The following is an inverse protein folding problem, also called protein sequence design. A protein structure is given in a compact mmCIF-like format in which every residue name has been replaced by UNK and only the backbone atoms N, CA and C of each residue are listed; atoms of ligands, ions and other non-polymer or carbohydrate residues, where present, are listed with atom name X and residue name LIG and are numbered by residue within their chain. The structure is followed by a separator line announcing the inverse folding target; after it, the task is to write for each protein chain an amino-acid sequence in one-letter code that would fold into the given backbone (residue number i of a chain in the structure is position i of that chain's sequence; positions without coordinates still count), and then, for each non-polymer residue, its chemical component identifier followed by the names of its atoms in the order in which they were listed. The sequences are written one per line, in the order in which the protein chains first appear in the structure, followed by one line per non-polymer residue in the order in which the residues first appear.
data_IF_700918716216
#
_entry.id   IF_700918716216
#
_cell.length_a   1.000
_cell.length_b   1.000
_cell.length_c   1.000
_cell.angle_alpha   90.00
_cell.angle_beta   90.00
_cell.angle_gamma   90.00
#
_symmetry.space_group_name_H-M   'P 1'
#
loop_
_entity.id
_entity.type
_entity.pdbx_description
1 polymer ?
#
# COMPACT_ATOMS: atom_id res chain seq x y z
N UNK A 1 58.18 -25.63 29.69
CA UNK A 1 58.50 -27.18 29.86
C UNK A 1 56.99 -27.61 28.89
N UNK A 2 57.87 -28.95 27.72
CA UNK A 2 57.08 -29.49 26.61
C UNK A 2 56.03 -29.16 25.52
N UNK A 3 57.46 -28.42 24.25
CA UNK A 3 57.17 -30.05 23.48
C UNK A 3 56.23 -29.73 22.11
N UNK A 4 57.16 -29.18 21.20
CA UNK A 4 56.27 -29.08 19.84
C UNK A 4 56.64 -30.18 19.27
N UNK A 5 55.67 -30.95 18.44
CA UNK A 5 56.90 -31.57 17.21
C UNK A 5 55.29 -31.43 15.85
N UNK A 6 56.39 -31.06 15.09
CA UNK A 6 55.54 -31.52 13.63
C UNK A 6 56.06 -32.20 13.22
N UNK A 7 55.49 -33.13 11.87
CA UNK A 7 55.87 -33.94 10.71
C UNK A 7 55.17 -33.71 9.26
N UNK A 8 56.10 -33.17 9.09
CA UNK A 8 55.78 -33.14 7.23
C UNK A 8 55.69 -34.66 6.63
N UNK A 9 55.27 -35.06 5.77
CA UNK A 9 55.61 -35.27 4.43
C UNK A 9 54.83 -35.17 3.17
N UNK A 10 55.03 -34.86 2.03
CA UNK A 10 54.66 -35.06 1.19
C UNK A 10 54.16 -36.42 -0.17
N UNK A 11 53.61 -36.44 -0.58
CA UNK A 11 53.44 -37.38 -1.79
C UNK A 11 53.09 -36.68 -2.97
N UNK A 12 53.28 -36.08 -4.39
CA UNK A 12 52.91 -35.86 -5.48
C UNK A 12 52.76 -37.20 -6.17
N UNK A 13 51.50 -37.38 -7.05
CA UNK A 13 51.97 -37.75 -8.63
C UNK A 13 50.44 -38.26 -9.12
N UNK A 14 50.66 -37.50 -10.74
CA UNK A 14 49.86 -37.73 -11.31
C UNK A 14 48.82 -37.83 -11.67
N UNK A 15 47.89 -36.91 -12.48
CA UNK A 15 47.63 -36.86 -14.25
C UNK A 15 46.60 -38.30 -14.82
N UNK A 16 45.35 -37.70 -14.64
CA UNK A 16 45.15 -38.34 -15.60
C UNK A 16 44.10 -37.42 -16.79
N UNK A 17 43.88 -36.36 -17.85
CA UNK A 17 42.98 -36.01 -18.86
C UNK A 17 42.33 -36.79 -19.63
N UNK A 18 40.78 -36.53 -20.01
CA UNK A 18 40.12 -37.41 -20.70
C UNK A 18 39.00 -36.39 -20.90
N UNK A 19 39.29 -36.11 -22.47
CA UNK A 19 38.54 -35.07 -23.39
C UNK A 19 37.62 -35.71 -24.07
N UNK A 20 36.57 -35.62 -24.36
CA UNK A 20 35.94 -36.36 -26.00
C UNK A 20 34.10 -35.65 -25.66
N UNK A 21 33.38 -34.65 -26.71
CA UNK A 21 32.62 -34.68 -26.86
C UNK A 21 32.08 -35.20 -28.31
N UNK A 22 31.28 -34.84 -28.54
CA UNK A 22 29.60 -34.66 -28.69
C UNK A 22 28.91 -35.40 -29.59
N UNK A 23 27.51 -35.78 -29.28
CA UNK A 23 26.45 -35.81 -30.03
C UNK A 23 24.75 -36.02 -29.12
N UNK A 24 23.80 -34.93 -29.95
CA UNK A 24 23.28 -35.08 -30.52
C UNK A 24 21.97 -34.77 -30.18
N UNK A 25 21.45 -33.66 -31.80
CA UNK A 25 19.91 -33.16 -31.73
C UNK A 25 18.93 -34.18 -31.49
N UNK A 26 18.07 -33.96 -30.74
CA UNK A 26 16.58 -34.20 -30.85
C UNK A 26 15.68 -33.12 -30.83
N UNK A 27 14.70 -32.57 -31.10
CA UNK A 27 13.78 -31.62 -31.50
C UNK A 27 12.37 -32.66 -30.91
N UNK A 28 12.17 -32.02 -30.02
CA UNK A 28 10.64 -32.19 -29.50
C UNK A 28 9.50 -31.01 -29.38
N UNK A 29 8.76 -31.46 -30.10
CA UNK A 29 7.63 -30.56 -30.91
C UNK A 29 6.83 -29.40 -29.50
N UNK A 30 7.48 -27.86 -29.56
CA UNK A 30 6.48 -27.39 -28.23
C UNK A 30 4.57 -27.55 -28.88
N UNK A 31 3.39 -28.61 -27.96
CA UNK A 31 2.57 -28.02 -28.28
C UNK A 31 1.90 -27.07 -28.05
N UNK A 32 1.40 -26.52 -29.11
CA UNK A 32 0.65 -25.08 -28.55
C UNK A 32 -1.19 -25.48 -28.32
N UNK A 33 -1.50 -25.58 -27.38
CA UNK A 33 -3.21 -24.96 -27.07
C UNK A 33 -3.57 -24.00 -26.58
N UNK A 34 -4.37 -23.86 -27.22
CA UNK A 34 -5.35 -22.08 -27.71
C UNK A 34 -5.91 -22.98 -25.90
N UNK A 35 -6.28 -21.84 -25.23
CA UNK A 35 -6.77 -21.95 -24.00
C UNK A 35 -7.00 -20.61 -22.86
N UNK A 36 -7.73 -19.65 -23.10
CA UNK A 36 -8.41 -18.75 -22.18
C UNK A 36 -7.43 -18.11 -20.94
N UNK A 37 -7.41 -16.75 -20.86
CA UNK A 37 -6.78 -15.92 -20.37
C UNK A 37 -7.41 -15.89 -18.69
N UNK A 38 -7.35 -16.29 -17.93
CA UNK A 38 -8.61 -15.61 -16.72
C UNK A 38 -8.34 -14.25 -16.75
N UNK A 39 -9.25 -13.47 -16.96
CA UNK A 39 -9.29 -12.08 -16.54
C UNK A 39 -8.78 -12.11 -14.95
N UNK A 40 -7.62 -11.88 -14.68
CA UNK A 40 -7.18 -11.24 -12.94
C UNK A 40 -8.20 -10.11 -12.72
N UNK A 41 -8.46 -9.86 -11.59
CA UNK A 41 -9.54 -9.12 -11.00
C UNK A 41 -8.23 -8.17 -10.74
N UNK A 42 -8.32 -6.92 -11.23
CA UNK A 42 -7.72 -5.61 -10.59
C UNK A 42 -7.16 -5.65 -9.63
N UNK A 43 -6.41 -5.83 -8.73
CA UNK A 43 -5.61 -4.91 -7.49
C UNK A 43 -5.68 -3.88 -7.35
N UNK A 44 -6.61 -3.14 -6.58
CA UNK A 44 -6.65 -1.80 -6.22
C UNK A 44 -5.58 -1.68 -4.93
N UNK A 45 -5.18 -0.54 -4.89
CA UNK A 45 -3.67 -0.12 -5.09
C UNK A 45 -3.32 0.22 -6.15
N UNK A 46 -2.51 1.53 -6.33
CA UNK A 46 -1.82 1.83 -7.78
C UNK A 46 -0.38 0.96 -7.46
N UNK A 47 -0.29 0.01 -7.82
CA UNK A 47 1.04 -1.06 -7.23
C UNK A 47 1.49 -1.38 -8.67
N UNK A 48 0.78 -1.11 -10.02
CA UNK A 48 0.98 -1.42 -11.36
C UNK A 48 0.56 0.00 -12.14
N UNK A 49 1.07 0.72 -12.33
CA UNK A 49 0.97 1.45 -13.93
C UNK A 49 2.36 2.30 -14.38
N UNK A 50 3.50 1.75 -14.88
CA UNK A 50 4.41 2.31 -15.42
C UNK A 50 4.90 0.92 -15.85
N UNK A 51 4.81 0.58 -16.91
CA UNK A 51 5.75 0.14 -18.41
C UNK A 51 6.62 0.97 -18.88
N UNK A 52 7.77 0.53 -18.81
CA UNK A 52 8.76 1.53 -19.34
C UNK A 52 8.48 1.67 -20.92
N UNK A 53 8.16 3.20 -21.23
CA UNK A 53 7.44 3.27 -22.48
C UNK A 53 9.43 2.87 -23.37
N UNK A 54 9.43 2.48 -23.67
CA UNK A 54 10.29 2.38 -25.08
C UNK A 54 9.65 3.44 -25.82
N UNK A 55 10.40 4.78 -26.49
CA UNK A 55 10.24 5.39 -27.51
C UNK A 55 10.04 5.12 -29.08
N UNK A 56 8.41 4.18 -29.28
CA UNK A 56 8.30 4.17 -30.47
C UNK A 56 6.94 3.86 -30.83
N UNK A 57 6.26 5.02 -31.70
CA UNK A 57 4.77 4.94 -32.36
C UNK A 57 3.72 4.98 -31.38
N UNK A 58 3.32 6.66 -31.91
CA UNK A 58 1.85 6.70 -31.96
C UNK A 58 1.22 5.68 -32.76
N UNK A 59 0.05 5.79 -31.93
CA UNK A 59 -1.76 5.44 -32.38
C UNK A 59 -2.97 5.54 -31.51
N UNK A 60 -3.86 6.35 -31.86
CA UNK A 60 -5.05 6.78 -31.10
C UNK A 60 -5.91 5.45 -31.46
N UNK A 61 -6.70 5.18 -30.67
CA UNK A 61 -8.17 5.13 -30.89
C UNK A 61 -9.44 6.13 -30.01
N UNK A 62 -9.99 6.52 -31.05
CA UNK A 62 -11.54 6.96 -30.56
C UNK A 62 -12.38 5.70 -30.75
N UNK A 63 -13.53 6.30 -29.50
CA UNK A 63 -14.64 5.62 -29.43
C UNK A 63 -15.22 5.49 -27.90
N UNK A 64 -16.22 6.11 -27.82
CA UNK A 64 -17.34 7.04 -28.09
C UNK A 64 -18.35 7.09 -26.74
N UNK A 65 -19.19 8.34 -26.92
CA UNK A 65 -20.70 8.16 -26.12
C UNK A 65 -20.88 7.13 -25.34
N UNK A 66 -21.82 7.07 -24.65
CA UNK A 66 -22.78 8.00 -23.82
C UNK A 66 -23.18 7.98 -22.34
N UNK A 67 -23.89 8.57 -21.50
CA UNK A 67 -24.52 8.66 -20.14
C UNK A 67 -24.13 8.19 -19.19
N UNK A 68 -24.52 9.08 -18.10
CA UNK A 68 -25.22 9.03 -17.35
C UNK A 68 -25.06 10.26 -16.55
N UNK A 69 -25.71 11.45 -16.31
CA UNK A 69 -25.54 12.97 -15.61
C UNK A 69 -26.67 12.59 -14.36
N UNK A 70 -26.39 12.14 -13.32
CA UNK A 70 -26.93 12.67 -12.08
C UNK A 70 -26.88 13.87 -10.90
N UNK A 71 -27.67 14.80 -11.81
CA UNK A 71 -27.90 16.08 -10.95
C UNK A 71 -28.49 15.71 -9.41
N UNK A 72 -27.53 16.29 -9.02
CA UNK A 72 -27.95 16.51 -7.46
C UNK A 72 -28.80 17.99 -7.06
N UNK A 73 -29.60 17.74 -6.10
CA UNK A 73 -30.41 19.09 -5.88
C UNK A 73 -29.70 19.85 -5.10
N UNK A 74 -29.78 21.23 -5.65
CA UNK A 74 -29.74 22.20 -5.49
C UNK A 74 -30.37 23.18 -3.75
N UNK A 75 -29.37 23.26 -3.02
CA UNK A 75 -30.07 24.30 -1.90
C UNK A 75 -28.64 24.56 -0.71
N UNK A 76 -28.62 25.66 -0.83
CA UNK A 76 -28.75 26.98 0.32
C UNK A 76 -27.17 26.66 1.46
N UNK A 77 -26.63 27.95 1.27
CA UNK A 77 -25.68 28.70 1.89
C UNK A 77 -26.18 28.80 3.37
N UNK A 78 -26.16 28.38 4.03
CA UNK A 78 -26.19 28.47 5.71
C UNK A 78 -25.46 28.22 6.58
N UNK A 79 -24.84 28.75 7.35
CA UNK A 79 -23.63 28.56 8.62
C UNK A 79 -24.29 27.28 9.39
N UNK A 80 -23.15 26.24 9.36
CA UNK A 80 -23.52 24.87 10.27
C UNK A 80 -23.08 25.38 11.67
N UNK A 81 -24.37 25.65 12.60
CA UNK A 81 -24.11 25.62 13.18
C UNK A 81 -23.68 24.15 14.10
N UNK A 82 -22.86 24.65 15.03
CA UNK A 82 -22.44 23.33 15.58
C UNK A 82 -23.41 22.60 16.77
N UNK A 83 -23.72 22.10 16.51
CA UNK A 83 -24.67 20.87 17.00
C UNK A 83 -23.49 20.45 18.30
N UNK A 84 -24.44 20.95 19.89
CA UNK A 84 -24.14 20.63 20.91
C UNK A 84 -24.25 19.33 20.95
N UNK A 85 -23.53 18.40 21.79
CA UNK A 85 -23.75 16.93 21.82
C UNK A 85 -25.13 16.87 22.40
N UNK A 86 -26.00 15.74 22.15
CA UNK A 86 -26.96 15.26 22.75
C UNK A 86 -26.38 14.44 23.90
N UNK A 87 -26.96 15.31 25.17
CA UNK A 87 -26.97 14.17 26.40
C UNK A 87 -27.34 13.09 26.50
N UNK A 88 -26.82 11.64 26.56
CA UNK A 88 -27.49 10.49 26.53
C UNK A 88 -27.40 9.41 25.78
N UNK A 89 -25.90 9.36 24.49
CA UNK A 89 -25.54 8.56 23.48
C UNK A 89 -25.51 7.05 24.39
N UNK A 90 -25.51 6.29 23.82
CA UNK A 90 -25.63 4.67 23.82
C UNK A 90 -23.87 4.92 23.40
N UNK A 91 -23.15 4.23 24.55
CA UNK A 91 -21.41 4.36 24.66
C UNK A 91 -21.26 3.48 23.09
N UNK A 92 -21.67 2.63 22.84
CA UNK A 92 -21.94 1.58 21.65
C UNK A 92 -22.27 2.33 20.50
N UNK A 93 -22.43 3.49 20.82
CA UNK A 93 -23.19 3.85 19.23
C UNK A 93 -21.88 4.85 18.21
N UNK A 94 -21.05 5.09 19.13
CA UNK A 94 -20.09 5.65 18.31
C UNK A 94 -18.62 5.66 18.94
N UNK A 95 -17.59 5.79 18.19
CA UNK A 95 -16.54 5.42 18.56
C UNK A 95 -15.70 6.69 19.38
N UNK A 96 -14.84 6.54 20.14
CA UNK A 96 -14.34 7.62 21.41
C UNK A 96 -13.17 8.26 20.99
N UNK A 97 -12.52 7.35 19.73
CA UNK A 97 -11.36 8.65 19.36
C UNK A 97 -11.18 7.65 17.53
N UNK A 98 -10.26 8.22 17.20
CA UNK A 98 -9.58 7.96 16.02
C UNK A 98 -8.10 8.14 16.06
N UNK A 99 -6.85 7.72 15.63
CA UNK A 99 -5.50 8.15 16.10
C UNK A 99 -5.06 7.19 14.54
N UNK A 100 -3.96 8.46 14.04
CA UNK A 100 -2.99 8.18 13.05
C UNK A 100 -1.27 7.92 14.00
N UNK A 101 -0.83 6.63 13.44
CA UNK A 101 0.67 6.76 13.81
C UNK A 101 1.67 6.28 12.59
N UNK A 102 2.13 7.80 12.10
CA UNK A 102 2.93 8.09 11.07
C UNK A 102 4.45 8.01 11.27
N UNK A 103 4.74 8.02 12.94
CA UNK A 103 6.15 7.57 13.22
C UNK A 103 6.51 6.51 14.60
N UNK A 104 6.94 5.59 14.60
CA UNK A 104 7.38 5.03 15.74
C UNK A 104 7.20 3.33 15.38
N UNK A 105 6.84 2.75 16.62
CA UNK A 105 5.84 1.50 16.35
C UNK A 105 4.66 1.27 16.16
N UNK A 106 4.34 0.38 15.64
CA UNK A 106 2.65 0.29 15.06
C UNK A 106 2.07 -0.03 16.20
N UNK A 107 0.74 0.00 17.26
CA UNK A 107 0.10 -0.18 18.48
C UNK A 107 -0.70 -1.35 18.52
N UNK A 108 -0.42 -2.54 19.59
CA UNK A 108 -1.30 -3.92 19.14
C UNK A 108 -0.03 -4.89 19.29
N UNK A 109 1.25 -4.65 18.19
CA UNK A 109 2.05 -5.29 18.30
C UNK A 109 2.05 -6.11 16.87
N UNK A 110 1.21 -4.96 16.25
CA UNK A 110 0.83 -5.47 14.64
C UNK A 110 2.23 -4.87 13.46
N UNK A 111 2.23 -5.45 12.25
CA UNK A 111 2.55 -4.72 11.70
C UNK A 111 2.24 -4.96 10.00
N UNK A 112 2.93 -4.15 8.60
CA UNK A 112 2.25 -4.46 8.00
C UNK A 112 2.46 -5.79 7.51
N UNK A 113 3.14 -6.54 7.84
CA UNK A 113 2.82 -8.68 7.80
C UNK A 113 2.03 -9.23 7.89
N UNK A 114 1.24 -8.42 9.49
CA UNK A 114 0.24 -9.02 10.15
C UNK A 114 -1.01 -8.53 8.72
N UNK A 115 -0.98 -7.05 8.26
CA UNK A 115 -2.13 -6.19 7.47
C UNK A 115 -2.18 -6.48 5.77
N UNK A 116 -0.84 -7.29 5.60
CA UNK A 116 -0.39 -7.67 4.11
C UNK A 116 0.34 -8.80 4.02
N UNK A 117 -0.54 -10.42 4.62
CA UNK A 117 0.39 -11.15 4.23
C UNK A 117 0.61 -11.95 3.07
N UNK A 118 -0.18 -11.49 2.15
CA UNK A 118 0.18 -11.88 0.77
C UNK A 118 1.30 -10.79 0.35
N UNK A 119 2.05 -9.58 0.53
CA UNK A 119 2.93 -9.22 0.56
C UNK A 119 4.31 -9.40 0.91
N UNK A 120 4.16 -10.17 2.55
CA UNK A 120 5.28 -10.59 2.98
C UNK A 120 6.62 -11.33 2.37
N UNK A 121 7.75 -10.54 2.14
CA UNK A 121 9.05 -11.10 1.59
C UNK A 121 9.37 -10.09 0.11
N UNK A 122 8.42 -9.52 -0.24
CA UNK A 122 7.60 -9.07 -1.60
C UNK A 122 8.81 -7.57 -1.82
N UNK A 123 8.96 -7.61 -0.49
CA UNK A 123 10.05 -5.60 -0.95
C UNK A 123 9.20 -4.60 -1.03
N UNK A 124 7.85 -4.74 -0.79
CA UNK A 124 7.09 -3.81 -1.03
C UNK A 124 7.13 -1.96 -0.52
N UNK A 125 7.72 -2.67 1.26
CA UNK A 125 7.81 -1.38 1.89
C UNK A 125 9.45 -1.56 2.58
N UNK A 126 9.97 -2.15 1.92
CA UNK A 126 11.18 -2.22 2.58
C UNK A 126 11.56 -3.19 3.51
N UNK A 127 12.47 -2.66 4.51
CA UNK A 127 12.39 -2.98 5.99
C UNK A 127 11.82 -2.64 7.24
N UNK A 128 11.42 -2.94 8.37
CA UNK A 128 10.49 -2.80 9.63
C UNK A 128 9.17 -2.19 9.16
N UNK A 129 8.41 -3.91 9.27
CA UNK A 129 7.20 -3.65 8.61
C UNK A 129 6.19 -3.63 10.18
N UNK A 130 7.08 -3.80 11.25
CA UNK A 130 6.60 -2.77 12.62
C UNK A 130 6.51 -1.47 12.81
N UNK A 131 6.92 -0.77 11.84
CA UNK A 131 7.37 0.47 12.39
C UNK A 131 6.97 1.44 11.23
N UNK A 132 6.14 2.62 12.00
CA UNK A 132 5.33 3.42 10.72
C UNK A 132 6.45 4.61 10.25
N UNK A 133 6.32 5.21 9.25
CA UNK A 133 7.07 6.42 8.70
C UNK A 133 7.66 6.02 6.89
N UNK A 134 8.47 7.11 6.82
CA UNK A 134 8.52 7.19 5.00
C UNK A 134 9.40 6.17 5.23
N UNK A 135 9.52 5.36 3.67
CA UNK A 135 10.50 4.47 3.12
C UNK A 135 11.06 4.33 2.35
N UNK A 136 11.88 3.90 1.51
CA UNK A 136 12.67 3.96 0.02
C UNK A 136 13.27 2.92 -0.20
N UNK A 137 12.82 1.97 -0.97
CA UNK A 137 13.48 0.94 -1.49
C UNK A 137 14.24 0.86 -2.55
N UNK A 138 14.81 2.23 -2.94
CA UNK A 138 15.76 2.39 -4.28
C UNK A 138 15.12 1.95 -5.54
N UNK A 139 13.45 1.47 -5.47
CA UNK A 139 12.46 1.39 -6.52
C UNK A 139 11.24 1.62 -6.34
N UNK A 140 10.85 1.95 -5.14
CA UNK A 140 9.73 2.24 -4.63
C UNK A 140 9.76 3.19 -3.04
N UNK A 141 9.28 4.38 -3.17
CA UNK A 141 8.89 5.28 -2.08
C UNK A 141 7.51 5.55 -1.68
N UNK A 142 7.66 5.90 -0.49
CA UNK A 142 6.20 5.40 0.28
C UNK A 142 6.05 5.76 1.50
N UNK A 143 4.88 6.00 2.49
CA UNK A 143 5.29 5.59 3.57
C UNK A 143 4.39 3.76 4.60
N UNK A 144 4.37 4.11 5.63
CA UNK A 144 3.76 2.67 6.54
C UNK A 144 3.17 3.76 7.62
N UNK A 145 1.58 3.69 7.51
CA UNK A 145 0.88 4.23 8.44
C UNK A 145 -0.15 3.10 9.12
N UNK A 146 0.06 3.51 10.50
CA UNK A 146 -1.53 2.63 10.63
C UNK A 146 -2.55 3.38 11.22
N UNK A 147 -3.45 2.98 11.33
CA UNK A 147 -4.87 3.76 11.19
C UNK A 147 -5.66 3.25 12.96
N UNK A 148 -6.56 3.55 13.63
CA UNK A 148 -7.08 2.56 14.60
C UNK A 148 -8.04 3.91 15.66
N UNK A 149 -9.09 3.30 15.50
CA UNK A 149 -10.45 3.79 16.54
C UNK A 149 -10.43 3.04 17.63
N UNK A 150 -10.65 3.92 18.56
CA UNK A 150 -11.21 3.16 20.18
C UNK A 150 -12.35 3.05 19.98
N UNK A 151 -13.37 1.99 20.61
CA UNK A 151 -14.47 2.08 20.75
C UNK A 151 -14.54 1.77 22.40
N UNK A 152 -15.33 2.05 23.59
CA UNK A 152 -15.69 2.08 24.49
C UNK A 152 -15.76 0.67 24.82
N UNK A 153 -15.49 -0.26 25.96
CA UNK A 153 -15.74 -1.19 26.02
C UNK A 153 -17.46 -1.92 27.08
N UNK A 154 -18.07 -2.64 27.02
CA UNK A 154 -17.99 -3.99 25.86
C UNK A 154 -18.94 -3.63 24.45
N UNK A 155 -18.31 -3.32 23.35
CA UNK A 155 -19.28 -2.39 22.40
C UNK A 155 -18.89 -3.51 21.13
N UNK A 156 -19.96 -4.13 20.76
CA UNK A 156 -20.18 -5.07 19.30
C UNK A 156 -19.48 -4.37 18.44
N UNK A 157 -17.66 -4.42 17.81
CA UNK A 157 -16.86 -4.25 16.93
C UNK A 157 -17.69 -4.45 16.00
N UNK A 158 -18.23 -5.28 15.23
CA UNK A 158 -19.10 -5.69 14.34
C UNK A 158 -20.19 -4.80 13.70
N UNK A 159 -20.55 -3.83 14.66
CA UNK A 159 -21.27 -2.75 14.47
C UNK A 159 -20.49 -0.96 13.45
N UNK A 160 -18.88 -1.43 13.56
CA UNK A 160 -18.20 -0.58 13.51
C UNK A 160 -17.70 -0.80 12.02
N UNK A 161 -17.33 0.18 11.28
CA UNK A 161 -16.65 -0.21 9.91
C UNK A 161 -15.83 1.22 9.76
N UNK A 162 -14.71 0.87 9.08
CA UNK A 162 -13.49 2.01 8.79
C UNK A 162 -13.47 2.44 7.09
N UNK A 163 -13.16 3.37 7.27
CA UNK A 163 -14.05 3.86 5.91
C UNK A 163 -12.25 4.80 5.45
N UNK A 164 -11.99 4.98 4.23
CA UNK A 164 -11.09 6.04 4.18
C UNK A 164 -11.48 6.64 2.73
N UNK A 165 -10.87 8.08 3.00
CA UNK A 165 -10.76 8.64 1.02
C UNK A 165 -9.66 9.12 0.90
N UNK A 166 -9.37 9.28 -0.06
CA UNK A 166 -8.01 9.93 -0.62
C UNK A 166 -8.18 10.81 -1.84
N UNK A 167 -7.58 12.05 -1.78
CA UNK A 167 -7.70 13.56 -1.95
C UNK A 167 -6.45 13.50 -3.07
N UNK A 168 -6.35 13.15 -4.45
CA UNK A 168 -4.73 13.14 -5.22
C UNK A 168 -4.81 14.59 -5.46
N UNK A 169 -4.11 15.20 -5.02
CA UNK A 169 -3.57 16.76 -4.62
C UNK A 169 -2.17 17.46 -5.70
N UNK A 170 -1.60 15.88 -6.07
CA UNK A 170 -0.92 16.50 -7.15
C UNK A 170 -0.17 15.14 -7.37
N UNK A 171 -0.68 14.60 -8.94
CA UNK A 171 0.33 13.04 -9.49
C UNK A 171 0.12 13.44 -10.92
N UNK A 172 1.83 13.62 -10.98
CA UNK A 172 2.88 13.95 -11.76
C UNK A 172 3.92 13.14 -12.03
N UNK A 173 3.67 12.55 -13.51
CA UNK A 173 5.30 11.67 -13.84
C UNK A 173 5.79 12.46 -15.30
N UNK A 174 6.92 12.26 -14.90
CA UNK A 174 7.82 12.97 -15.68
C UNK A 174 7.27 14.50 -16.14
N UNK A 175 6.25 15.42 -15.87
CA UNK A 175 5.79 16.06 -16.31
C UNK A 175 4.53 16.27 -16.47
N UNK A 176 3.87 14.93 -16.81
CA UNK A 176 2.24 13.94 -17.20
C UNK A 176 1.38 14.57 -16.32
N UNK A 177 0.27 15.31 -16.50
CA UNK A 177 -0.76 15.30 -15.21
C UNK A 177 -1.34 13.93 -15.16
N UNK A 178 -1.69 12.99 -14.20
CA UNK A 178 -2.51 11.96 -14.00
C UNK A 178 -3.96 13.16 -14.33
N UNK A 179 -4.94 12.51 -15.15
CA UNK A 179 -6.38 12.67 -15.20
C UNK A 179 -7.04 12.81 -14.06
N UNK A 180 -6.81 11.89 -12.81
CA UNK A 180 -7.51 11.78 -11.33
C UNK A 180 -6.85 12.92 -10.56
N UNK A 181 -5.99 13.77 -11.00
CA UNK A 181 -5.65 14.88 -10.12
C UNK A 181 -6.41 15.71 -9.50
N UNK A 182 -6.60 16.00 -8.59
CA UNK A 182 -7.87 16.75 -7.83
C UNK A 182 -8.82 16.05 -7.48
N UNK A 183 -8.90 14.90 -8.30
CA UNK A 183 -9.95 13.86 -7.68
C UNK A 183 -10.15 13.24 -6.17
N UNK A 184 -11.18 13.10 -5.64
CA UNK A 184 -11.01 11.97 -4.26
C UNK A 184 -11.62 10.76 -4.84
N UNK A 185 -11.17 9.78 -4.14
CA UNK A 185 -11.71 8.08 -4.22
C UNK A 185 -11.39 7.99 -2.97
N UNK A 186 -12.57 6.46 -2.39
CA UNK A 186 -13.04 5.89 -1.18
C UNK A 186 -11.77 4.75 -1.57
N UNK A 187 -10.92 5.02 -0.97
CA UNK A 187 -9.35 4.13 -0.76
C UNK A 187 -9.51 2.59 -0.57
N UNK A 188 -10.11 2.44 0.31
CA UNK A 188 -10.46 1.23 0.69
C UNK A 188 -11.56 0.35 0.10
N UNK A 189 -12.51 0.60 -1.38
CA UNK A 189 -12.95 0.32 -2.08
C UNK A 189 -12.59 0.30 -3.37
N UNK A 190 -11.47 1.00 -3.38
CA UNK A 190 -10.19 1.21 -4.40
C UNK A 190 -9.02 0.07 -4.02
N UNK A 191 -8.73 -0.38 -2.82
CA UNK A 191 -8.42 -1.14 -3.03
C UNK A 191 -8.49 -3.07 -3.02
N UNK A 192 -9.58 -2.97 -3.18
CA UNK A 192 -10.38 -4.59 -2.83
C UNK A 192 -10.21 -4.90 -1.69
N UNK A 193 -9.81 -4.53 -1.17
CA UNK A 193 -9.08 -5.62 0.48
C UNK A 193 -10.71 -5.02 1.40
N UNK A 194 -10.77 -6.79 2.00
CA UNK A 194 -11.78 -6.19 3.10
C UNK A 194 -11.80 -5.72 4.28
N UNK A 195 -12.35 -4.52 4.27
CA UNK A 195 -11.91 -3.46 5.83
C UNK A 195 -13.16 -3.89 6.59
N UNK A 196 -13.71 -5.19 6.78
CA UNK A 196 -14.80 -5.66 7.86
C UNK A 196 -14.05 -6.86 8.74
N UNK A 197 -12.99 -7.47 8.31
CA UNK A 197 -12.40 -8.71 9.53
C UNK A 197 -10.80 -8.55 8.44
N UNK A 198 -9.94 -9.04 9.96
CA UNK A 198 -8.70 -9.73 9.45
C UNK A 198 -8.76 -10.31 7.83
N UNK A 199 -7.39 -10.34 7.28
CA UNK A 199 -6.14 -9.43 7.80
C UNK A 199 -5.88 -8.13 8.22
N UNK A 200 -6.99 -7.01 6.43
CA UNK A 200 -6.90 -5.61 6.90
C UNK A 200 -7.29 -5.34 7.94
N UNK A 201 -8.05 -5.62 8.27
CA UNK A 201 -8.72 -5.62 9.76
C UNK A 201 -8.23 -6.29 11.08
N UNK A 202 -7.46 -5.66 11.66
CA UNK A 202 -7.06 -6.19 13.08
C UNK A 202 -7.53 -5.24 14.45
N UNK A 203 -8.06 -6.35 15.34
CA UNK A 203 -8.26 -5.87 16.67
C UNK A 203 -7.69 -6.07 18.43
N UNK A 204 -7.52 -5.29 19.38
CA UNK A 204 -6.73 -5.64 20.39
C UNK A 204 -7.21 -4.72 21.01
N UNK A 205 -7.15 -4.87 22.74
CA UNK A 205 -7.56 -4.38 24.03
C UNK A 205 -6.43 -3.57 24.16
N UNK A 206 -6.52 -2.43 24.21
CA UNK A 206 -6.28 -1.26 25.05
C UNK A 206 -6.59 0.16 24.94
N UNK A 207 -6.60 0.64 26.69
CA UNK A 207 -7.75 1.82 26.82
C UNK A 207 -9.02 1.93 26.14
N UNK A 208 -9.50 0.52 25.40
CA UNK A 208 -10.81 0.36 24.91
C UNK A 208 -10.31 -0.69 23.94
N UNK A 209 -11.56 -1.10 23.18
CA UNK A 209 -11.44 -1.87 21.83
C UNK A 209 -11.09 -1.22 20.95
N UNK A 210 -9.53 -1.44 20.32
CA UNK A 210 -9.33 -0.77 19.15
C UNK A 210 -9.20 -1.78 18.01
N UNK A 211 -9.72 -0.70 17.36
CA UNK A 211 -10.18 -1.63 15.47
C UNK A 211 -9.21 -0.58 14.71
N UNK A 212 -8.20 -1.40 13.83
CA UNK A 212 -7.39 -0.66 12.71
C UNK A 212 -7.04 -1.34 11.82
N UNK A 213 -6.42 -0.12 10.94
CA UNK A 213 -5.64 -0.77 9.63
C UNK A 213 -4.52 0.01 9.57
N UNK A 214 -3.59 -0.80 8.52
CA UNK A 214 -2.57 0.01 8.15
C UNK A 214 -3.14 -0.36 6.82
N UNK A 215 -2.08 1.40 6.05
CA UNK A 215 -2.11 1.54 4.76
C UNK A 215 -0.69 2.44 4.20
N UNK A 216 0.03 1.20 3.07
CA UNK A 216 1.52 1.64 2.82
C UNK A 216 1.53 2.55 1.23
N UNK A 217 0.54 3.43 1.54
CA UNK A 217 0.72 4.40 0.16
C UNK A 217 1.98 4.38 -0.45
N UNK A 218 2.30 4.50 -1.90
CA UNK A 218 3.61 4.58 -2.61
C UNK A 218 3.42 3.82 -4.09
N UNK A 219 4.80 5.00 -4.44
CA UNK A 219 4.73 5.01 -5.89
C UNK A 219 6.23 4.33 -6.48
N UNK A 220 5.99 3.76 -7.78
CA UNK A 220 7.17 3.36 -8.27
C UNK A 220 8.24 4.15 -8.80
N UNK A 221 9.28 4.22 -8.82
CA UNK A 221 10.31 5.27 -9.51
C UNK A 221 11.80 4.41 -10.17
N UNK A 222 12.17 4.93 -11.04
CA UNK A 222 13.64 4.45 -12.02
C UNK A 222 14.28 5.75 -11.96
N UNK A 223 15.69 5.10 -12.61
CA UNK A 223 17.17 6.36 -12.51
C UNK A 223 16.40 7.37 -13.15
N UNK A 224 15.57 7.70 -14.18
CA UNK A 224 15.27 9.14 -14.68
C UNK A 224 14.00 9.63 -14.40
N UNK A 225 12.91 9.23 -13.19
CA UNK A 225 11.96 8.95 -12.45
C UNK A 225 11.80 10.50 -12.22
N UNK A 226 10.90 12.00 -12.80
CA UNK A 226 10.86 12.70 -12.17
C UNK A 226 9.02 12.58 -11.92
N UNK A 227 9.21 12.70 -10.03
CA UNK A 227 7.46 12.66 -9.47
C UNK A 227 7.39 13.54 -8.79
N UNK A 228 5.78 14.15 -9.23
CA UNK A 228 5.20 15.25 -7.99
C UNK A 228 3.97 14.29 -7.37
N UNK A 229 4.00 13.80 -6.02
CA UNK A 229 2.84 12.51 -5.49
C UNK A 229 2.55 13.58 -4.44
N UNK A 230 1.01 13.95 -4.48
CA UNK A 230 0.99 13.92 -2.93
C UNK A 230 -0.94 13.54 -2.71
N UNK A 231 -0.86 13.23 -1.82
CA UNK A 231 -2.09 12.57 -1.16
C UNK A 231 -2.76 13.33 0.46
N UNK A 232 -3.64 13.72 0.14
CA UNK A 232 -4.52 13.62 1.23
C UNK A 232 -5.53 12.80 1.46
N UNK A 233 -5.35 12.35 2.95
CA UNK A 233 -6.76 11.49 3.31
C UNK A 233 -7.30 11.58 4.62
N UNK A 234 -8.22 10.82 4.81
CA UNK A 234 -8.94 11.08 5.80
C UNK A 234 -9.56 9.53 6.19
N UNK A 235 -9.05 9.20 7.65
CA UNK A 235 -9.63 7.81 7.77
C UNK A 235 -10.75 7.77 8.87
N UNK A 236 -11.79 7.40 9.21
CA UNK A 236 -12.64 7.29 10.03
C UNK A 236 -12.91 5.83 10.73
N UNK A 237 -13.22 6.01 11.87
CA UNK A 237 -14.21 4.85 12.28
C UNK A 237 -15.51 4.90 12.35
N UNK A 238 -16.43 4.04 12.04
CA UNK A 238 -17.89 4.99 11.66
C UNK A 238 -18.95 3.75 12.60
N UNK A 239 -19.40 4.16 13.44
CA UNK A 239 -20.47 3.41 14.23
C UNK A 239 -21.86 3.81 14.13
N UNK A 240 -22.65 3.15 14.14
CA UNK A 240 -24.42 3.24 14.66
C UNK A 240 -25.03 4.23 14.43
N UNK A 241 -24.26 5.42 15.86
CA UNK A 241 -24.80 6.59 15.63
C UNK A 241 -23.49 7.73 15.93
N UNK A 242 -22.34 7.30 15.21
CA UNK A 242 -21.18 8.65 15.30
C UNK A 242 -20.03 8.04 14.39
N UNK A 243 -19.36 8.95 14.05
CA UNK A 243 -17.66 8.59 13.79
C UNK A 243 -16.81 9.77 14.60
N UNK A 244 -15.68 8.92 14.53
CA UNK A 244 -14.64 9.58 14.60
C UNK A 244 -12.96 9.64 13.05
N UNK A 245 -12.65 10.74 13.11
CA UNK A 245 -12.10 10.73 11.79
C UNK A 245 -10.59 11.29 12.31
N UNK A 246 -9.46 11.00 11.43
CA UNK A 246 -8.20 11.63 11.07
C UNK A 246 -7.93 12.07 9.80
N UNK A 247 -7.22 13.42 9.94
CA UNK A 247 -6.90 13.84 8.24
C UNK A 247 -5.18 13.51 8.49
N UNK A 248 -4.43 13.01 7.94
CA UNK A 248 -3.10 12.39 7.14
C UNK A 248 -3.34 12.97 5.86
N UNK A 249 -1.44 12.83 5.60
CA UNK A 249 -0.88 13.50 3.93
C UNK A 249 0.69 12.76 3.88
N UNK A 250 0.54 12.56 2.69
CA UNK A 250 1.52 12.03 2.15
C UNK A 250 2.31 12.80 0.93
N UNK A 251 3.11 12.96 1.22
CA UNK A 251 4.89 14.06 -0.16
C UNK A 251 5.49 13.31 -0.42
N UNK A 252 5.71 13.15 -1.87
CA UNK A 252 6.70 12.67 -2.47
C UNK A 252 7.20 13.32 -3.67
N UNK A 253 8.65 13.86 -3.35
CA UNK A 253 9.27 14.07 -4.69
C UNK A 253 10.52 13.24 -5.05
N UNK A 254 10.20 12.92 -6.47
CA UNK A 254 11.43 12.38 -6.83
C UNK A 254 12.40 13.46 -8.69
N UNK A 255 13.38 13.46 -8.49
CA UNK A 255 14.08 14.30 -9.14
C UNK A 255 15.23 13.52 -10.29
N UNK A 256 15.59 13.00 -11.75
CA UNK A 256 16.19 12.29 -11.97
C UNK A 256 16.28 11.57 -10.88
N UNK A 257 15.33 10.13 -10.78
CA UNK A 257 15.36 8.85 -10.17
C UNK A 257 15.64 8.88 -8.97
N UNK A 258 16.30 10.75 -7.96
CA UNK A 258 16.73 10.28 -6.48
C UNK A 258 15.28 11.13 -5.73
N UNK A 259 15.14 10.77 -4.27
CA UNK A 259 14.06 10.57 -3.50
C UNK A 259 14.66 12.32 -3.25
N UNK A 260 13.75 13.42 -3.24
CA UNK A 260 13.87 14.52 -2.85
C UNK A 260 13.10 14.85 -1.78
N UNK A 261 11.62 14.55 -1.30
CA UNK A 261 11.16 14.83 -0.64
C UNK A 261 9.91 13.40 -0.38
N UNK A 262 10.26 13.12 1.22
CA UNK A 262 9.35 12.31 1.69
C UNK A 262 9.09 12.30 2.92
N UNK A 263 7.55 12.83 3.06
CA UNK A 263 6.71 13.35 4.30
C UNK A 263 5.48 12.55 4.56
N UNK A 264 5.48 12.65 5.55
CA UNK A 264 4.12 11.81 5.75
C UNK A 264 3.88 12.67 7.27
N UNK A 265 2.22 12.86 7.56
CA UNK A 265 1.64 14.18 8.26
C UNK A 265 0.50 13.50 9.08
#
# INVERSE_FOLDING_TARGET
MGIMYAFDTSSRSRKAANTWQPAGRSSAPVAVWPGRRPESPGAGHDLSRFAVLDPGEASIPVLGQDDEKVEAPDAGLGPVLAQAPAAGGDACAAPTSMTKVVSGSFQGGFSLDDYYPDLVGKGYWGGGAGTAGTFDTGRRVGAKVQLFGTISGPCDSSKFSLAQSVTRTRDRINGVTDPTEGQTFDDIAKSGRDASRAPFRQEWLGGGLNISMADPPSIGYGATTNAEWDRDFVTSLIGPGGRQSVSWSLSIRVTSGSVTRKTVS
#
